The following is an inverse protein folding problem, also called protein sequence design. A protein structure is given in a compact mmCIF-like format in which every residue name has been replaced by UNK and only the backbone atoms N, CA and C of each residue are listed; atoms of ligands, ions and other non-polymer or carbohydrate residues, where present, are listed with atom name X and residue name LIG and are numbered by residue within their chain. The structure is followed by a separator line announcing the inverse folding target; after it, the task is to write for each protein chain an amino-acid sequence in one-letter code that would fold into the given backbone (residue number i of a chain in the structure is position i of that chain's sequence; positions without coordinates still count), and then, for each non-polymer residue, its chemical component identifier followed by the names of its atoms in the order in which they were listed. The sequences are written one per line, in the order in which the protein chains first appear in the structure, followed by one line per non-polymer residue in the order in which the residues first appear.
data_IF_426870153164
#
_entry.id   IF_426870153164
#
_cell.length_a   1.000
_cell.length_b   1.000
_cell.length_c   1.000
_cell.angle_alpha   90.00
_cell.angle_beta   90.00
_cell.angle_gamma   90.00
#
_symmetry.space_group_name_H-M   'P 1'
#
loop_
_entity.id
_entity.type
_entity.pdbx_description
1 polymer ?
#
# COMPACT_ATOMS: atom_id res chain seq x y z
N UNK A 1 30.10 18.74 25.90
CA UNK A 1 29.49 17.31 26.13
C UNK A 1 27.85 17.62 25.67
N UNK A 2 27.42 18.77 25.19
CA UNK A 2 26.12 18.90 24.74
C UNK A 2 25.50 18.95 23.58
N UNK A 3 26.35 18.22 22.16
CA UNK A 3 26.32 18.09 20.97
C UNK A 3 25.95 16.55 20.91
N UNK A 4 26.09 15.57 22.11
CA UNK A 4 25.38 14.04 21.49
C UNK A 4 23.68 14.54 22.19
N UNK A 5 23.37 15.25 22.63
CA UNK A 5 22.00 14.92 23.25
C UNK A 5 21.50 15.85 22.44
N UNK A 6 21.39 16.74 21.34
CA UNK A 6 20.66 17.47 20.09
C UNK A 6 20.68 16.53 19.16
N UNK A 7 22.19 15.89 18.56
CA UNK A 7 21.93 14.78 17.52
C UNK A 7 20.38 13.94 17.04
N UNK A 8 20.59 13.19 18.98
CA UNK A 8 19.84 12.25 18.26
C UNK A 8 17.95 12.90 18.20
N UNK A 9 17.24 13.79 18.80
CA UNK A 9 16.20 14.07 18.52
C UNK A 9 16.11 14.93 17.13
N UNK A 10 17.30 15.97 16.32
CA UNK A 10 17.31 16.10 15.05
C UNK A 10 17.19 14.70 13.89
N UNK A 11 17.48 13.82 14.29
CA UNK A 11 17.71 12.94 13.52
C UNK A 11 16.34 12.43 13.71
N UNK A 12 15.62 11.77 14.83
CA UNK A 12 14.47 11.54 14.72
C UNK A 12 13.48 12.72 13.63
N UNK A 13 13.59 13.68 14.05
CA UNK A 13 12.40 14.68 13.77
C UNK A 13 12.95 14.56 11.90
N UNK A 14 13.65 14.46 11.63
CA UNK A 14 14.70 14.35 10.21
C UNK A 14 14.23 12.93 9.30
N UNK A 15 14.12 11.97 10.39
CA UNK A 15 13.61 10.59 9.80
C UNK A 15 11.76 10.51 9.49
N UNK A 16 11.54 11.38 10.53
CA UNK A 16 9.94 11.71 10.21
C UNK A 16 9.41 11.94 8.97
N UNK A 17 10.18 13.50 8.89
CA UNK A 17 10.30 14.54 7.66
C UNK A 17 10.04 13.38 6.60
N UNK A 18 11.14 12.61 6.05
CA UNK A 18 11.47 11.96 4.90
C UNK A 18 10.61 10.64 4.28
N UNK A 19 9.40 10.41 5.81
CA UNK A 19 8.84 9.35 5.64
C UNK A 19 7.95 9.50 4.70
N UNK A 20 7.44 9.11 3.52
CA UNK A 20 6.50 8.78 2.78
C UNK A 20 5.40 8.06 3.27
N UNK A 21 4.36 8.08 3.09
CA UNK A 21 3.20 7.00 3.14
C UNK A 21 3.11 6.17 2.05
N UNK A 22 3.06 5.25 2.65
CA UNK A 22 2.80 4.00 1.54
C UNK A 22 1.50 3.46 0.95
N UNK A 23 1.47 3.85 0.06
CA UNK A 23 0.01 3.94 -0.81
C UNK A 23 -0.35 2.64 -1.28
N UNK A 24 -1.49 1.86 -0.34
CA UNK A 24 -1.77 0.24 -1.33
C UNK A 24 -2.74 0.58 -2.00
N UNK A 25 -3.37 -0.09 -3.27
CA UNK A 25 -4.60 -0.25 -3.14
C UNK A 25 -4.97 -1.76 -2.89
N UNK A 26 -6.37 -1.66 -2.42
CA UNK A 26 -7.13 -2.51 -2.13
C UNK A 26 -7.88 -3.55 -3.58
N UNK A 27 -7.72 -4.54 -3.66
CA UNK A 27 -8.83 -5.46 -4.53
C UNK A 27 -9.43 -6.13 -4.55
N UNK A 28 -10.72 -6.13 -4.59
CA UNK A 28 -11.84 -7.24 -4.50
C UNK A 28 -12.00 -8.14 -5.31
N UNK A 29 -12.04 -9.86 -4.69
CA UNK A 29 -12.56 -11.09 -5.33
C UNK A 29 -13.46 -11.92 -4.98
N UNK A 30 -14.44 -11.61 -5.59
CA UNK A 30 -15.62 -12.44 -5.31
C UNK A 30 -16.23 -13.76 -6.39
N UNK A 31 -15.83 -14.98 -6.08
CA UNK A 31 -16.35 -15.87 -7.23
C UNK A 31 -17.56 -16.04 -7.46
N UNK A 32 -18.97 -15.40 -6.64
CA UNK A 32 -20.64 -15.43 -6.67
C UNK A 32 -20.75 -14.51 -7.18
N UNK A 33 -20.08 -12.95 -7.43
CA UNK A 33 -20.80 -12.16 -7.30
C UNK A 33 -19.73 -11.64 -7.96
N UNK A 34 -18.65 -11.45 -8.63
CA UNK A 34 -17.41 -11.00 -9.28
C UNK A 34 -17.82 -10.78 -10.66
N UNK A 35 -17.36 -9.75 -11.64
CA UNK A 35 -16.90 -10.28 -13.14
C UNK A 35 -15.90 -9.42 -13.14
N UNK A 36 -14.97 -10.29 -14.70
CA UNK A 36 -13.95 -9.60 -14.41
C UNK A 36 -13.69 -8.78 -15.65
N UNK A 37 -14.61 -7.95 -15.96
CA UNK A 37 -14.50 -6.74 -16.45
C UNK A 37 -14.95 -5.41 -15.69
N UNK A 38 -15.06 -6.12 -14.83
CA UNK A 38 -15.00 -4.79 -13.54
C UNK A 38 -13.43 -4.28 -13.29
N UNK A 39 -13.53 -3.40 -12.34
CA UNK A 39 -11.77 -2.47 -12.01
C UNK A 39 -11.40 -2.58 -10.41
N UNK A 40 -12.16 -3.83 -9.80
CA UNK A 40 -11.67 -4.61 -8.26
C UNK A 40 -11.57 -3.58 -7.68
N UNK A 41 -11.75 -2.26 -7.59
CA UNK A 41 -11.71 -1.34 -6.85
C UNK A 41 -12.93 -1.14 -5.53
N UNK A 42 -13.99 -1.48 -5.45
CA UNK A 42 -14.76 -2.21 -4.97
C UNK A 42 -15.53 -2.83 -4.79
N UNK A 43 -16.06 -3.15 -3.11
CA UNK A 43 -16.88 -4.40 -3.02
C UNK A 43 -17.73 -4.30 -3.48
N UNK A 44 -18.02 -3.58 -4.25
CA UNK A 44 -19.62 -3.55 -5.07
C UNK A 44 -19.58 -4.20 -6.87
N UNK A 45 -17.91 -3.92 -6.89
CA UNK A 45 -17.34 -4.21 -8.04
C UNK A 45 -16.39 -5.02 -8.08
N UNK A 46 -16.37 -6.26 -7.66
CA UNK A 46 -15.18 -6.94 -7.41
C UNK A 46 -14.86 -8.29 -8.57
N UNK A 47 -13.70 -8.74 -9.05
CA UNK A 47 -13.24 -9.37 -9.87
C UNK A 47 -13.98 -10.18 -9.69
N UNK A 48 -14.34 -11.43 -10.41
CA UNK A 48 -14.35 -13.21 -10.30
C UNK A 48 -13.68 -13.95 -10.48
N UNK A 49 -12.50 -13.98 -11.26
CA UNK A 49 -11.22 -14.70 -10.65
C UNK A 49 -9.70 -14.11 -10.67
N UNK A 50 -9.01 -14.97 -10.14
CA UNK A 50 -7.37 -14.32 -9.49
C UNK A 50 -6.69 -13.91 -10.85
N UNK A 51 -7.31 -14.19 -11.61
CA UNK A 51 -6.11 -14.26 -12.85
C UNK A 51 -6.08 -12.40 -12.83
N UNK A 52 -6.92 -12.07 -12.60
CA UNK A 52 -6.26 -10.45 -12.64
C UNK A 52 -5.74 -9.99 -11.26
N UNK A 53 -5.67 -10.74 -10.41
CA UNK A 53 -4.75 -10.32 -9.06
C UNK A 53 -2.89 -10.67 -9.63
N UNK A 54 -3.33 -11.75 -10.02
CA UNK A 54 -1.47 -12.42 -10.61
C UNK A 54 -1.36 -11.74 -11.39
N UNK A 55 -2.02 -10.74 -11.99
CA UNK A 55 -1.49 -10.47 -13.43
C UNK A 55 -1.21 -8.82 -13.03
N UNK A 56 -1.78 -8.38 -11.42
CA UNK A 56 -0.98 -7.18 -10.92
C UNK A 56 0.42 -6.79 -10.15
N UNK A 57 0.95 -6.35 -10.68
CA UNK A 57 2.27 -5.74 -9.93
C UNK A 57 1.74 -5.56 -8.43
N UNK A 58 2.34 -6.42 -7.09
CA UNK A 58 2.01 -5.93 -6.32
C UNK A 58 3.25 -5.18 -5.73
N UNK A 59 3.91 -4.44 -5.72
CA UNK A 59 5.21 -3.72 -5.43
C UNK A 59 5.26 -3.83 -3.31
N UNK A 60 5.92 -4.92 -3.59
CA UNK A 60 6.15 -5.16 -1.63
C UNK A 60 7.24 -3.78 -1.47
N UNK A 61 7.27 -2.96 -0.95
CA UNK A 61 7.90 -1.89 -0.39
C UNK A 61 8.87 -2.28 0.20
N UNK A 62 10.29 -2.64 -0.34
CA UNK A 62 11.19 -3.10 0.43
C UNK A 62 12.05 -1.19 0.73
#
# INVERSE_FOLDING_TARGET
MYGKYFILPALVIMAVLVASPVMATDYYVSYSTGNDSNDGLSESAPWQNIGKVNAQTLCDSL
#
